data_IF_517540966597
#
_entry.id   IF_517540966597
#
_cell.length_a   1.000
_cell.length_b   1.000
_cell.length_c   1.000
_cell.angle_alpha   90.00
_cell.angle_beta   90.00
_cell.angle_gamma   90.00
#
_symmetry.space_group_name_H-M   'P 1'
#
loop_
_entity.id
_entity.type
_entity.pdbx_description
1 polymer ?
#
# COMPACT_ATOMS: atom_id res chain seq x y z
N UNK A 1 74.24 -40.32 -2.48
CA UNK A 1 74.01 -39.55 -1.60
C UNK A 1 72.92 -38.77 -2.47
N UNK A 2 71.21 -38.54 -1.75
CA UNK A 2 70.81 -37.22 -1.45
C UNK A 2 70.78 -36.06 -2.37
N UNK A 3 69.90 -35.30 -2.66
CA UNK A 3 68.58 -35.47 -2.34
C UNK A 3 67.88 -35.42 -3.57
N UNK A 4 66.36 -35.43 -3.89
CA UNK A 4 65.18 -34.74 -4.25
C UNK A 4 65.18 -33.97 -5.57
N UNK A 5 64.47 -34.11 -6.94
CA UNK A 5 62.99 -34.62 -7.43
C UNK A 5 62.50 -33.42 -7.30
N UNK A 6 61.40 -32.96 -8.90
CA UNK A 6 61.36 -33.87 -9.48
C UNK A 6 61.26 -32.88 -10.79
N UNK A 7 61.07 -33.51 -11.96
CA UNK A 7 61.02 -33.01 -13.34
C UNK A 7 59.38 -32.54 -14.24
N UNK A 8 59.45 -31.58 -14.46
CA UNK A 8 59.04 -31.06 -16.07
C UNK A 8 58.49 -32.55 -17.04
N UNK A 9 57.73 -32.46 -17.73
CA UNK A 9 57.52 -31.91 -19.20
C UNK A 9 56.29 -31.93 -19.54
N UNK A 10 56.04 -31.28 -20.93
CA UNK A 10 55.69 -31.28 -21.63
C UNK A 10 54.46 -32.55 -22.38
N UNK A 11 53.00 -32.14 -22.98
CA UNK A 11 52.89 -32.55 -24.41
C UNK A 11 51.71 -32.41 -24.96
N UNK A 12 51.38 -31.51 -25.75
CA UNK A 12 50.19 -31.56 -26.70
C UNK A 12 50.70 -32.12 -28.07
N UNK A 13 49.77 -33.30 -28.49
CA UNK A 13 49.45 -33.33 -29.71
C UNK A 13 49.39 -34.80 -30.55
N UNK A 14 47.62 -35.37 -30.21
CA UNK A 14 47.30 -36.23 -31.58
C UNK A 14 47.37 -37.38 -31.24
N UNK A 15 46.10 -38.12 -31.31
CA UNK A 15 45.12 -38.60 -32.55
C UNK A 15 44.23 -39.50 -31.85
N UNK A 16 42.93 -39.60 -32.10
CA UNK A 16 41.61 -39.90 -32.26
C UNK A 16 41.40 -41.69 -32.04
N UNK A 17 40.37 -42.02 -31.39
CA UNK A 17 39.28 -42.89 -31.84
C UNK A 17 38.03 -42.69 -30.77
N UNK A 18 37.38 -42.40 -31.35
CA UNK A 18 35.53 -43.10 -31.36
C UNK A 18 35.31 -43.27 -29.97
N UNK A 19 33.79 -42.90 -29.76
CA UNK A 19 32.72 -43.46 -29.39
C UNK A 19 31.57 -42.67 -28.44
N UNK A 20 30.84 -42.23 -29.40
CA UNK A 20 29.18 -41.52 -28.79
C UNK A 20 29.17 -40.60 -27.77
N UNK A 21 28.53 -39.28 -27.96
CA UNK A 21 28.36 -38.46 -26.80
C UNK A 21 27.04 -39.07 -26.50
N UNK A 22 27.31 -39.09 -24.61
CA UNK A 22 26.54 -39.52 -23.76
C UNK A 22 25.28 -37.94 -24.10
N UNK A 23 24.23 -37.80 -23.90
CA UNK A 23 23.13 -37.37 -24.21
C UNK A 23 23.07 -36.11 -23.27
N UNK A 24 23.27 -35.08 -23.13
CA UNK A 24 23.34 -34.09 -22.79
C UNK A 24 21.18 -33.95 -22.43
N UNK A 25 20.58 -34.42 -21.62
CA UNK A 25 19.83 -34.14 -20.88
C UNK A 25 19.57 -32.50 -20.36
N UNK A 26 18.89 -31.72 -21.24
CA UNK A 26 18.25 -30.87 -20.25
C UNK A 26 17.65 -31.15 -19.40
N UNK A 27 17.82 -31.03 -18.82
CA UNK A 27 17.47 -30.78 -17.05
C UNK A 27 16.77 -29.25 -17.17
N UNK A 28 15.40 -29.40 -17.31
CA UNK A 28 14.69 -28.59 -17.57
C UNK A 28 14.37 -28.00 -16.19
N UNK A 29 15.16 -27.04 -15.83
CA UNK A 29 14.38 -26.18 -14.49
C UNK A 29 13.37 -25.62 -14.37
N UNK A 30 12.71 -26.79 -13.47
CA UNK A 30 11.56 -25.84 -13.58
C UNK A 30 11.58 -25.00 -12.20
N UNK A 31 10.82 -23.98 -12.77
CA UNK A 31 11.25 -22.52 -12.28
C UNK A 31 10.21 -22.34 -10.53
N UNK A 32 10.90 -21.52 -9.54
CA UNK A 32 10.71 -21.79 -8.55
C UNK A 32 9.17 -21.14 -7.96
N UNK A 33 7.96 -21.61 -7.05
CA UNK A 33 7.22 -21.02 -6.76
C UNK A 33 6.25 -20.23 -7.73
N UNK A 34 5.24 -20.93 -8.16
CA UNK A 34 3.80 -20.44 -8.56
C UNK A 34 3.25 -19.71 -6.80
N UNK A 35 3.49 -18.60 -6.78
CA UNK A 35 2.56 -18.36 -6.06
C UNK A 35 1.13 -18.12 -6.28
N UNK A 36 0.19 -18.65 -4.73
CA UNK A 36 -0.78 -19.34 -4.79
C UNK A 36 -2.07 -18.29 -5.23
N UNK A 37 -2.25 -18.07 -6.29
CA UNK A 37 -3.06 -17.07 -7.06
C UNK A 37 -4.05 -18.38 -6.61
N UNK A 38 -5.39 -18.11 -5.84
CA UNK A 38 -6.25 -19.24 -6.37
C UNK A 38 -7.00 -18.79 -7.57
N UNK A 39 -7.25 -19.22 -8.20
CA UNK A 39 -8.45 -19.32 -9.39
C UNK A 39 -9.46 -18.34 -8.66
N UNK A 40 -10.21 -17.30 -9.43
CA UNK A 40 -10.88 -16.56 -9.68
C UNK A 40 -12.34 -17.15 -9.49
N UNK A 41 -12.92 -17.40 -8.44
CA UNK A 41 -14.06 -18.81 -7.66
C UNK A 41 -13.38 -19.27 -6.97
N UNK A 42 -12.14 -19.62 -6.44
CA UNK A 42 -11.87 -20.76 -5.38
C UNK A 42 -13.17 -20.94 -4.42
N UNK A 43 -13.37 -21.87 -3.44
CA UNK A 43 -14.33 -22.14 -2.52
C UNK A 43 -13.06 -21.81 -1.14
N UNK A 44 -13.38 -21.40 -0.05
CA UNK A 44 -12.62 -21.30 1.34
C UNK A 44 -12.09 -23.23 1.57
N UNK A 45 -12.89 -23.78 1.18
CA UNK A 45 -13.09 -25.32 1.22
C UNK A 45 -11.78 -25.96 0.21
N UNK A 46 -11.13 -25.29 -0.78
CA UNK A 46 -10.28 -25.27 -1.38
C UNK A 46 -8.52 -25.24 -1.37
N UNK A 47 -8.87 -24.10 -0.08
CA UNK A 47 -7.91 -23.63 0.67
C UNK A 47 -7.56 -24.94 1.92
N UNK A 48 -6.22 -24.95 2.17
CA UNK A 48 -5.47 -26.11 2.79
C UNK A 48 -5.14 -25.60 4.50
N UNK A 49 -5.73 -26.56 5.47
CA UNK A 49 -5.55 -26.23 6.76
C UNK A 49 -4.56 -25.98 7.57
N UNK A 50 -4.25 -25.01 8.42
CA UNK A 50 -3.19 -25.04 9.02
C UNK A 50 -3.64 -25.92 9.95
N UNK A 51 -1.57 -26.98 10.10
CA UNK A 51 -2.13 -28.01 11.07
C UNK A 51 -1.67 -27.83 12.89
N UNK A 52 -0.90 -26.03 12.49
CA UNK A 52 -0.57 -25.87 13.88
C UNK A 52 -1.10 -24.20 14.06
N UNK A 53 -1.51 -23.81 14.70
CA UNK A 53 -1.63 -22.15 14.90
C UNK A 53 -1.03 -21.46 15.97
N UNK A 54 -0.66 -20.33 15.56
CA UNK A 54 -0.38 -19.19 17.30
C UNK A 54 -1.78 -19.56 18.18
N UNK A 55 -2.70 -19.25 17.65
CA UNK A 55 -3.95 -19.41 18.63
C UNK A 55 -3.77 -20.69 19.60
N UNK A 56 -3.03 -21.82 19.55
CA UNK A 56 -3.30 -22.61 20.26
C UNK A 56 -2.10 -22.65 21.30
N UNK A 57 -1.27 -21.34 20.96
CA UNK A 57 -0.85 -21.08 22.29
C UNK A 57 -0.94 -19.97 22.64
N UNK A 58 -1.11 -18.83 22.00
CA UNK A 58 -1.65 -17.49 22.65
C UNK A 58 -2.92 -17.07 22.83
N UNK A 59 -4.23 -18.03 22.88
CA UNK A 59 -5.74 -17.73 22.62
C UNK A 59 -5.89 -19.98 22.97
N UNK A 60 -5.73 -20.40 23.99
CA UNK A 60 -5.81 -21.92 24.86
C UNK A 60 -7.17 -22.24 24.79
N UNK A 61 -7.84 -21.10 25.39
CA UNK A 61 -9.11 -20.68 25.23
C UNK A 61 -10.18 -20.65 24.23
N UNK A 62 -9.39 -20.19 23.23
CA UNK A 62 -10.06 -20.27 22.07
C UNK A 62 -11.16 -19.20 22.11
N UNK A 63 -11.15 -18.02 22.88
CA UNK A 63 -11.54 -17.22 22.82
C UNK A 63 -11.92 -16.36 21.27
N UNK A 64 -12.94 -15.71 21.28
CA UNK A 64 -13.30 -14.86 19.92
C UNK A 64 -14.53 -13.48 20.10
N UNK A 65 -13.98 -12.56 20.48
CA UNK A 65 -15.20 -11.56 20.47
C UNK A 65 -16.27 -11.48 19.56
N UNK A 66 -17.19 -11.24 19.67
CA UNK A 66 -18.53 -10.77 18.94
C UNK A 66 -17.86 -9.64 17.84
N UNK A 67 -17.60 -8.72 18.55
CA UNK A 67 -17.36 -7.50 17.35
C UNK A 67 -15.63 -7.24 17.34
N UNK A 68 -14.91 -6.99 16.17
CA UNK A 68 -13.40 -6.83 15.82
C UNK A 68 -12.86 -8.04 16.77
N UNK A 69 -11.89 -7.90 17.31
CA UNK A 69 -10.51 -9.01 16.81
C UNK A 69 -10.15 -8.64 18.71
N UNK A 70 -9.53 -10.15 19.52
CA UNK A 70 -8.73 -9.84 20.07
C UNK A 70 -7.15 -9.78 19.52
N UNK A 71 -6.06 -8.76 19.61
CA UNK A 71 -5.60 -9.16 19.49
C UNK A 71 -3.86 -9.24 20.45
N UNK A 72 -3.14 -9.78 20.22
CA UNK A 72 -2.18 -11.06 21.50
C UNK A 72 -0.70 -10.38 20.70
N UNK A 73 -0.25 -9.43 21.31
CA UNK A 73 1.42 -9.17 21.18
C UNK A 73 2.42 -9.60 22.08
N UNK A 74 3.44 -10.04 20.94
CA UNK A 74 4.72 -10.62 21.95
C UNK A 74 6.10 -10.54 21.09
N UNK A 75 7.05 -10.47 22.12
CA UNK A 75 8.42 -10.74 21.33
C UNK A 75 8.67 -11.38 20.61
N UNK A 76 9.23 -11.99 19.76
CA UNK A 76 9.61 -13.29 19.05
C UNK A 76 10.65 -13.58 19.64
N UNK A 77 11.60 -12.81 20.34
CA UNK A 77 12.54 -13.67 21.46
C UNK A 77 11.73 -14.55 22.80
N UNK A 78 10.68 -14.16 23.23
CA UNK A 78 9.95 -15.08 24.22
C UNK A 78 8.69 -15.09 23.68
N UNK A 79 8.65 -16.22 22.43
CA UNK A 79 7.50 -16.60 21.96
C UNK A 79 5.81 -16.69 22.09
N UNK A 80 6.02 -17.55 23.53
CA UNK A 80 5.59 -18.11 24.30
C UNK A 80 4.68 -16.96 24.75
N UNK A 81 4.95 -16.24 25.08
CA UNK A 81 4.53 -15.00 26.55
C UNK A 81 4.22 -14.11 25.46
N UNK A 82 2.64 -13.48 25.80
CA UNK A 82 1.80 -12.24 25.90
C UNK A 82 2.69 -11.33 26.39
N UNK A 83 3.42 -10.05 25.42
CA UNK A 83 3.82 -8.81 26.22
C UNK A 83 2.81 -8.61 26.45
N UNK A 84 0.94 -8.04 25.62
CA UNK A 84 0.15 -7.31 25.94
C UNK A 84 -1.43 -8.05 25.02
N UNK A 85 -2.23 -8.06 25.25
CA UNK A 85 -3.44 -8.19 24.87
C UNK A 85 -4.18 -7.33 25.14
N UNK A 86 -4.97 -6.91 23.92
CA UNK A 86 -5.88 -6.05 23.72
C UNK A 86 -7.19 -6.55 22.94
N UNK A 87 -8.84 -6.03 23.23
CA UNK A 87 -9.69 -5.69 22.43
C UNK A 87 -9.43 -4.63 20.84
N UNK A 88 -9.34 -4.78 19.57
CA UNK A 88 -9.43 -3.51 18.80
C UNK A 88 -10.42 -4.19 17.70
N UNK A 89 -10.60 -3.03 16.83
CA UNK A 89 -11.88 -2.78 15.79
C UNK A 89 -11.42 -3.57 14.24
N UNK A 90 -9.75 -3.23 14.36
CA UNK A 90 -9.32 -4.17 12.70
C UNK A 90 -7.97 -4.47 13.06
N UNK A 91 -7.88 -5.02 12.46
CA UNK A 91 -6.25 -5.80 12.07
C UNK A 91 -5.44 -4.69 11.27
N UNK A 92 -4.67 -3.93 11.77
CA UNK A 92 -3.90 -2.83 11.77
C UNK A 92 -3.08 -2.74 13.09
N UNK A 93 -1.78 -2.17 12.36
CA UNK A 93 -0.43 -1.85 13.32
C UNK A 93 0.51 -1.18 12.56
N UNK A 94 1.07 0.25 13.09
CA UNK A 94 1.78 1.25 13.03
C UNK A 94 2.90 1.65 13.41
N UNK A 95 3.82 1.58 13.66
CA UNK A 95 4.96 1.95 14.57
C UNK A 95 5.93 2.08 14.37
N UNK A 96 7.14 2.41 14.75
CA UNK A 96 8.74 3.23 14.63
C UNK A 96 9.67 2.26 15.97
N UNK A 97 10.53 1.46 15.96
CA UNK A 97 11.71 1.22 16.68
C UNK A 97 10.85 0.07 17.71
N UNK A 98 10.54 0.79 19.04
CA UNK A 98 9.94 0.46 20.57
C UNK A 98 8.59 1.17 20.67
N UNK A 99 8.08 1.60 20.14
CA UNK A 99 7.09 2.78 20.45
C UNK A 99 6.19 1.69 21.04
N UNK A 100 5.73 0.91 20.53
CA UNK A 100 4.63 -0.09 20.73
C UNK A 100 4.62 -0.95 21.83
N UNK A 101 4.52 -0.91 23.26
CA UNK A 101 4.50 -1.89 23.99
C UNK A 101 6.18 -2.18 24.50
N UNK A 102 6.98 -1.44 24.28
CA UNK A 102 8.20 -1.66 24.19
C UNK A 102 9.06 -2.92 23.20
N UNK A 103 8.24 -3.56 22.22
CA UNK A 103 8.68 -4.65 21.56
C UNK A 103 9.48 -4.10 20.79
N UNK A 104 10.62 -4.02 20.37
CA UNK A 104 11.27 -3.82 18.69
C UNK A 104 11.07 -4.42 17.98
N UNK A 105 10.62 -3.69 17.34
CA UNK A 105 9.80 -3.21 15.63
C UNK A 105 10.17 -4.65 15.01
N UNK A 106 11.22 -5.19 14.94
CA UNK A 106 12.57 -5.79 13.92
C UNK A 106 12.11 -7.75 14.78
N UNK A 107 11.28 -7.39 16.12
CA UNK A 107 10.96 -8.84 16.88
C UNK A 107 9.63 -9.07 17.09
N UNK A 108 8.48 -7.91 16.37
CA UNK A 108 7.23 -7.65 16.79
C UNK A 108 6.95 -9.18 16.39
N UNK A 109 5.95 -9.62 17.04
CA UNK A 109 4.84 -10.79 16.96
C UNK A 109 3.50 -10.49 17.24
N UNK A 110 2.52 -10.66 16.16
CA UNK A 110 0.74 -10.59 16.41
C UNK A 110 0.27 -11.57 16.10
N UNK A 111 -0.93 -11.82 17.23
CA UNK A 111 -1.62 -12.60 16.83
C UNK A 111 -2.97 -12.08 16.80
N UNK A 112 -3.78 -11.91 15.77
CA UNK A 112 -5.66 -11.61 15.92
C UNK A 112 -6.49 -12.56 15.70
N UNK A 113 -7.61 -12.47 16.60
CA UNK A 113 -8.88 -13.73 16.28
C UNK A 113 -9.95 -12.87 16.42
N UNK A 114 -10.83 -12.98 15.42
CA UNK A 114 -12.15 -12.33 15.61
C UNK A 114 -13.48 -12.96 14.05
N UNK A 115 -14.62 -12.64 14.76
CA UNK A 115 -15.55 -13.39 14.14
C UNK A 115 -16.02 -12.15 13.28
N UNK A 116 -15.83 -13.10 11.84
CA UNK A 116 -16.39 -11.83 11.24
C UNK A 116 -17.89 -12.40 10.27
N UNK A 117 -18.80 -11.65 10.03
CA UNK A 117 -20.06 -11.89 8.91
C UNK A 117 -19.91 -11.50 8.00
N UNK A 118 -20.34 -12.18 6.85
CA UNK A 118 -20.54 -12.17 5.32
C UNK A 118 -21.98 -12.09 5.31
N UNK A 119 -22.60 -11.35 4.84
CA UNK A 119 -24.00 -10.58 4.93
C UNK A 119 -24.58 -11.20 3.19
N UNK A 120 -23.30 -11.82 2.53
CA UNK A 120 -23.99 -11.75 1.15
C UNK A 120 -22.95 -13.09 0.41
N UNK A 121 -23.45 -14.17 -0.03
CA UNK A 121 -22.28 -14.73 -1.19
C UNK A 121 -21.99 -13.84 -1.88
N UNK A 122 -20.80 -14.04 -2.51
CA UNK A 122 -19.69 -13.95 -3.42
C UNK A 122 -18.45 -13.64 -3.53
N UNK A 123 -17.93 -12.89 -4.39
CA UNK A 123 -16.63 -12.97 -4.79
C UNK A 123 -15.98 -11.31 -3.65
N UNK A 124 -15.01 -12.07 -2.37
CA UNK A 124 -14.60 -11.76 -1.58
C UNK A 124 -13.04 -11.42 -2.00
N UNK A 125 -12.34 -10.17 -1.69
CA UNK A 125 -10.80 -9.92 -2.02
C UNK A 125 -10.29 -10.28 -0.10
N UNK A 126 -9.40 -10.78 -0.09
CA UNK A 126 -8.43 -10.51 0.97
C UNK A 126 -7.34 -9.68 0.53
N UNK A 127 -6.64 -8.62 1.75
CA UNK A 127 -5.48 -7.99 1.01
C UNK A 127 -4.85 -8.05 2.19
N UNK A 128 -3.64 -7.84 2.27
CA UNK A 128 -2.58 -7.57 3.18
C UNK A 128 -1.43 -7.13 2.82
N UNK A 129 -0.78 -5.73 3.13
CA UNK A 129 0.43 -4.76 3.27
C UNK A 129 0.95 -5.10 4.75
N UNK A 130 2.05 -5.74 4.51
CA UNK A 130 2.90 -6.39 5.65
C UNK A 130 4.02 -5.57 5.71
N UNK A 131 4.60 -4.66 4.82
CA UNK A 131 6.29 -4.68 4.68
C UNK A 131 7.05 -5.65 4.76
N UNK A 132 8.20 -5.35 5.02
CA UNK A 132 9.58 -6.37 5.42
C UNK A 132 9.38 -7.48 6.86
N UNK A 133 7.69 -8.55 6.60
CA UNK A 133 7.21 -9.26 7.71
C UNK A 133 6.78 -10.67 6.78
N UNK A 134 6.53 -11.72 7.91
CA UNK A 134 5.64 -12.82 7.56
C UNK A 134 4.54 -12.98 8.06
N UNK A 135 3.73 -12.73 7.34
CA UNK A 135 2.07 -13.48 8.04
C UNK A 135 1.31 -14.68 7.06
N UNK A 136 0.51 -15.06 7.83
CA UNK A 136 -0.24 -16.17 7.61
C UNK A 136 -2.03 -15.58 8.06
N UNK A 137 -2.57 -15.59 7.24
CA UNK A 137 -4.26 -15.17 6.91
C UNK A 137 -4.96 -16.20 7.37
N UNK A 138 -5.77 -16.25 7.90
CA UNK A 138 -6.78 -17.93 8.54
C UNK A 138 -8.71 -18.10 8.39
N UNK A 139 -8.91 -18.48 7.59
CA UNK A 139 -10.43 -18.61 7.34
C UNK A 139 -11.13 -19.62 7.92
N UNK A 140 -11.30 -19.87 9.30
CA UNK A 140 -11.99 -21.22 9.74
C UNK A 140 -11.30 -22.06 9.61
N UNK A 141 -9.80 -21.72 10.00
CA UNK A 141 -8.24 -22.49 10.24
C UNK A 141 -7.96 -22.85 8.79
N UNK A 142 -8.23 -22.35 7.45
CA UNK A 142 -8.23 -22.36 5.98
C UNK A 142 -7.33 -21.35 5.82
N UNK A 143 -6.08 -21.45 5.37
CA UNK A 143 -5.11 -20.97 4.90
C UNK A 143 -4.93 -19.68 3.67
N UNK A 144 -5.24 -18.42 3.74
CA UNK A 144 -5.85 -18.12 2.64
C UNK A 144 -4.29 -17.16 1.56
N UNK A 145 -3.67 -16.75 2.55
CA UNK A 145 -2.52 -15.79 2.38
C UNK A 145 -1.55 -16.55 3.17
N UNK A 146 -0.42 -17.08 2.80
CA UNK A 146 0.51 -17.50 3.49
C UNK A 146 2.01 -16.79 2.83
N UNK A 147 2.44 -15.73 3.50
CA UNK A 147 3.44 -15.35 2.66
C UNK A 147 4.70 -14.56 3.59
N UNK A 148 5.78 -14.58 2.95
CA UNK A 148 7.11 -14.23 3.91
C UNK A 148 7.83 -13.07 2.69
N UNK A 149 7.88 -11.80 2.78
CA UNK A 149 8.22 -10.77 2.45
C UNK A 149 10.01 -10.32 2.84
N UNK A 150 10.47 -11.03 2.19
CA UNK A 150 12.47 -10.54 2.31
C UNK A 150 12.47 -9.28 1.49
N UNK A 151 11.73 -8.52 0.51
CA UNK A 151 11.80 -7.21 -0.12
C UNK A 151 10.71 -6.80 -0.19
N UNK A 152 10.37 -5.28 -1.20
CA UNK A 152 9.72 -4.51 -1.03
C UNK A 152 8.18 -4.89 -2.07
N UNK A 153 9.09 -6.18 -3.14
CA UNK A 153 8.11 -6.40 -3.92
C UNK A 153 7.10 -7.55 -3.58
N UNK A 154 7.18 -8.06 -2.49
CA UNK A 154 6.49 -9.02 -1.77
C UNK A 154 5.74 -7.97 -0.78
N UNK A 155 5.77 -6.93 -0.14
CA UNK A 155 5.22 -6.51 0.80
C UNK A 155 3.74 -6.52 0.68
N UNK A 156 3.11 -6.68 -0.48
CA UNK A 156 1.58 -6.21 -0.70
C UNK A 156 1.38 -7.91 -1.55
N UNK A 157 0.19 -8.45 -0.49
CA UNK A 157 -0.66 -9.54 -1.25
C UNK A 157 -1.70 -9.13 -1.05
N UNK A 158 -2.78 -10.16 -2.41
CA UNK A 158 -4.15 -10.00 -2.43
C UNK A 158 -4.47 -11.79 -2.29
N UNK A 159 -5.60 -12.09 -2.13
CA UNK A 159 -6.20 -13.11 -2.58
C UNK A 159 -8.15 -13.07 -2.70
N UNK A 160 -8.41 -13.44 -3.77
CA UNK A 160 -9.84 -13.55 -4.02
C UNK A 160 -10.85 -14.89 -4.03
N UNK A 161 -11.67 -15.06 -3.51
CA UNK A 161 -12.23 -16.08 -3.06
C UNK A 161 -14.06 -16.01 -3.35
N UNK A 162 -15.04 -17.19 -3.31
CA UNK A 162 -16.15 -17.11 -3.43
C UNK A 162 -16.51 -17.44 -1.69
N UNK A 163 -16.85 -16.73 -0.93
CA UNK A 163 -17.29 -17.00 0.60
C UNK A 163 -18.85 -16.93 0.34
N UNK A 164 -19.58 -17.80 1.03
CA UNK A 164 -20.91 -17.89 1.02
C UNK A 164 -21.56 -16.82 2.57
N UNK A 165 -22.66 -16.52 2.33
CA UNK A 165 -23.51 -15.62 3.61
C UNK A 165 -23.12 -16.74 4.78
N UNK A 166 -22.56 -16.19 6.07
CA UNK A 166 -22.78 -16.89 7.25
C UNK A 166 -21.25 -16.30 7.69
N UNK A 167 -21.36 -17.07 9.12
CA UNK A 167 -19.90 -16.55 10.08
C UNK A 167 -18.69 -16.95 9.78
N UNK A 168 -17.77 -16.49 9.64
CA UNK A 168 -16.31 -17.07 10.19
C UNK A 168 -15.16 -16.70 10.94
N UNK A 169 -14.52 -17.52 11.50
CA UNK A 169 -13.13 -17.28 12.27
C UNK A 169 -11.90 -16.73 11.86
N UNK A 170 -12.11 -15.16 11.76
CA UNK A 170 -10.45 -14.73 11.00
C UNK A 170 -9.83 -14.70 12.06
N UNK A 171 -8.35 -15.20 11.52
CA UNK A 171 -7.27 -15.24 12.34
C UNK A 171 -5.72 -14.78 11.64
N UNK A 172 -4.80 -14.50 11.97
CA UNK A 172 -3.89 -13.66 11.43
C UNK A 172 -2.64 -13.91 12.32
N UNK A 173 -2.05 -14.50 11.73
CA UNK A 173 -0.47 -14.22 12.12
C UNK A 173 0.67 -13.55 11.76
N UNK A 174 1.19 -12.86 12.35
CA UNK A 174 1.78 -12.23 11.41
C UNK A 174 3.58 -11.71 12.66
N UNK A 175 4.42 -11.82 12.15
CA UNK A 175 6.02 -11.88 12.63
C UNK A 175 6.70 -10.56 11.60
N UNK A 176 6.89 -9.57 11.95
CA UNK A 176 8.07 -8.45 11.36
C UNK A 176 9.52 -8.52 11.72
N UNK A 177 10.22 -8.30 10.57
CA UNK A 177 12.01 -8.71 10.50
C UNK A 177 12.49 -7.07 10.04
N UNK A 178 11.81 -6.00 10.54
CA UNK A 178 12.35 -4.68 10.20
C UNK A 178 12.09 -3.69 11.11
N UNK A 179 12.68 -2.60 11.44
CA UNK A 179 12.77 -1.85 12.59
C UNK A 179 11.83 -0.56 12.05
N UNK A 180 10.71 -1.03 11.20
CA UNK A 180 9.37 -0.46 11.43
C UNK A 180 8.32 -1.41 11.09
N UNK A 181 7.32 -1.43 11.55
CA UNK A 181 6.08 -2.10 11.65
C UNK A 181 5.11 -1.15 10.89
N UNK A 182 4.22 -2.10 9.75
CA UNK A 182 3.72 -1.32 8.73
C UNK A 182 2.60 -2.24 8.40
N UNK A 183 1.52 -2.21 8.64
CA UNK A 183 0.54 -4.01 8.69
C UNK A 183 -1.03 -3.32 8.58
N UNK A 184 -1.42 -4.26 7.60
CA UNK A 184 -2.94 -3.79 7.41
C UNK A 184 -3.44 -5.35 7.05
N UNK A 185 -4.49 -5.66 7.68
CA UNK A 185 -5.26 -6.43 6.50
C UNK A 185 -6.65 -6.35 6.45
N UNK A 186 -7.21 -6.05 5.12
CA UNK A 186 -8.25 -5.71 4.36
C UNK A 186 -9.64 -7.17 4.17
N UNK A 187 -10.52 -7.54 4.28
CA UNK A 187 -11.55 -8.24 3.40
C UNK A 187 -12.61 -7.66 3.54
N UNK A 188 -13.18 -7.40 1.89
CA UNK A 188 -14.05 -6.24 1.87
C UNK A 188 -14.72 -7.29 0.53
N UNK A 189 -16.08 -7.09 -0.24
CA UNK A 189 -16.53 -7.39 -1.19
C UNK A 189 -15.60 -6.99 -2.63
N UNK A 190 -15.12 -7.78 -3.16
CA UNK A 190 -15.00 -7.61 -5.06
C UNK A 190 -15.69 -6.12 -5.25
N UNK A 191 -15.21 -5.14 -5.36
CA UNK A 191 -15.79 -3.74 -6.01
C UNK A 191 -15.34 -3.82 -7.16
N UNK A 192 -16.40 -3.48 -8.53
CA UNK A 192 -15.72 -2.70 -9.52
C UNK A 192 -14.93 -1.29 -9.35
N UNK A 193 -14.09 -0.94 -10.09
CA UNK A 193 -13.07 0.37 -9.89
C UNK A 193 -13.60 0.75 -11.47
N UNK A 194 -13.95 2.41 -10.75
CA UNK A 194 -14.30 2.90 -11.92
C UNK A 194 -13.02 3.61 -12.59
N UNK A 195 -13.10 3.74 -14.12
CA UNK A 195 -11.79 4.90 -14.33
C UNK A 195 -12.69 6.63 -14.47
N UNK A 196 -11.59 7.20 -14.69
CA UNK A 196 -11.71 9.00 -14.27
C UNK A 196 -12.84 9.32 -14.90
N UNK A 197 -12.96 8.79 -16.86
CA UNK A 197 -14.12 9.45 -17.06
C UNK A 197 -14.95 8.81 -16.82
N UNK A 198 -15.69 7.46 -16.23
CA UNK A 198 -16.70 7.08 -15.90
C UNK A 198 -17.15 7.99 -14.52
N UNK A 199 -16.61 8.57 -13.35
CA UNK A 199 -16.88 9.40 -12.66
C UNK A 199 -18.47 10.52 -13.13
N UNK A 200 -18.33 11.13 -14.13
CA UNK A 200 -19.66 11.78 -14.26
C UNK A 200 -21.00 11.05 -14.88
N UNK A 201 -20.90 9.57 -15.22
CA UNK A 201 -21.93 9.08 -14.92
C UNK A 201 -22.27 8.04 -13.68
N UNK A 202 -21.64 8.20 -12.93
CA UNK A 202 -21.40 7.67 -11.57
C UNK A 202 -22.09 8.75 -10.50
N UNK A 203 -21.55 9.91 -11.16
CA UNK A 203 -22.45 11.29 -9.84
C UNK A 203 -23.59 11.35 -10.75
N UNK A 204 -24.06 11.43 -11.63
CA UNK A 204 -25.59 11.59 -12.34
C UNK A 204 -26.22 9.89 -11.55
N UNK A 205 -25.88 9.07 -12.05
CA UNK A 205 -26.59 7.66 -11.18
C UNK A 205 -27.58 7.81 -10.23
N UNK A 206 -26.31 8.77 -8.84
CA UNK A 206 -26.46 8.77 -7.35
C UNK A 206 -27.00 9.58 -6.86
N UNK A 207 -27.47 10.34 -8.25
CA UNK A 207 -28.54 11.72 -7.86
C UNK A 207 -28.08 12.47 -7.37
N UNK A 208 -26.20 13.25 -7.44
CA UNK A 208 -25.69 14.38 -6.55
C UNK A 208 -26.50 15.21 -6.89
N UNK A 209 -26.82 16.51 -5.76
CA UNK A 209 -27.43 17.71 -5.23
C UNK A 209 -26.69 18.66 -6.59
N UNK A 210 -27.76 19.58 -7.11
CA UNK A 210 -26.87 20.79 -7.79
C UNK A 210 -26.36 21.26 -6.90
N UNK A 211 -25.14 21.99 -7.59
CA UNK A 211 -24.10 23.22 -6.56
C UNK A 211 -23.09 22.29 -6.06
N UNK A 212 -22.88 21.03 -5.77
CA UNK A 212 -22.08 20.23 -4.89
C UNK A 212 -20.97 20.36 -5.69
N UNK A 213 -20.12 20.32 -4.52
CA UNK A 213 -18.50 20.66 -5.08
C UNK A 213 -17.58 19.58 -4.63
N UNK A 214 -15.94 19.56 -5.29
CA UNK A 214 -15.12 17.92 -5.02
C UNK A 214 -14.44 18.62 -3.81
N UNK A 215 -14.36 17.72 -3.21
CA UNK A 215 -12.69 18.53 -2.23
C UNK A 215 -11.64 17.23 -2.49
N UNK A 216 -10.37 17.12 -2.67
CA UNK A 216 -9.72 16.19 -2.90
C UNK A 216 -8.85 15.94 -1.58
N UNK A 217 -8.27 14.92 -1.59
CA UNK A 217 -7.34 14.53 -0.21
C UNK A 217 -6.33 13.54 -0.72
N UNK A 218 -5.66 13.91 -1.08
CA UNK A 218 -3.73 12.88 -1.07
C UNK A 218 -3.15 12.85 0.35
N UNK A 219 -3.08 11.60 0.88
CA UNK A 219 -1.49 11.27 1.75
C UNK A 219 -0.83 10.15 1.09
N UNK A 220 0.23 10.24 1.67
CA UNK A 220 1.49 8.91 1.40
C UNK A 220 0.85 7.67 2.53
N UNK A 221 1.03 8.03 3.34
CA UNK A 221 0.38 6.92 4.60
C UNK A 221 -0.07 7.46 5.95
N UNK A 222 -0.40 6.62 6.74
CA UNK A 222 -1.26 6.97 8.15
C UNK A 222 -0.05 7.17 9.38
N UNK A 223 -0.10 8.51 10.11
CA UNK A 223 0.86 8.39 11.49
C UNK A 223 0.18 7.70 12.07
N UNK A 224 -1.25 7.13 12.49
CA UNK A 224 -1.79 6.75 13.33
C UNK A 224 -1.49 4.90 13.65
N UNK A 225 -1.42 4.60 15.07
CA UNK A 225 -0.85 3.63 15.15
C UNK A 225 -1.97 2.09 14.74
N UNK A 226 -2.92 2.68 14.56
CA UNK A 226 -3.91 1.35 14.05
C UNK A 226 -4.27 1.81 12.37
N UNK A 227 -3.34 2.68 11.37
CA UNK A 227 -3.61 3.16 10.02
C UNK A 227 -4.97 4.45 10.09
N UNK A 228 -5.63 3.98 11.06
CA UNK A 228 -6.54 5.99 10.76
C UNK A 228 -6.09 6.79 10.51
N UNK A 229 -7.04 7.42 9.75
CA UNK A 229 -6.67 8.87 9.34
C UNK A 229 -8.20 9.71 9.65
N UNK A 230 -8.01 10.76 9.97
CA UNK A 230 -9.45 11.10 10.74
C UNK A 230 -9.57 12.69 9.37
N UNK A 231 -10.76 12.65 8.92
CA UNK A 231 -10.91 13.89 8.25
C UNK A 231 -12.06 14.65 8.76
N UNK A 232 -11.49 15.94 8.83
CA UNK A 232 -12.92 16.59 9.70
C UNK A 232 -12.85 17.80 8.47
N UNK A 233 -14.29 17.73 9.02
CA UNK A 233 -14.90 18.92 7.62
C UNK A 233 -15.71 19.97 8.64
N UNK A 234 -15.87 21.19 8.08
CA UNK A 234 -16.49 22.03 8.74
C UNK A 234 -17.88 21.57 8.71
N UNK A 235 -19.31 22.16 9.60
CA UNK A 235 -20.78 21.85 9.71
C UNK A 235 -21.18 22.56 8.62
N UNK A 236 -20.73 23.43 8.23
CA UNK A 236 -21.34 24.74 6.96
C UNK A 236 -20.50 24.42 5.80
N UNK A 237 -19.93 23.55 5.41
CA UNK A 237 -19.13 23.32 4.14
C UNK A 237 -20.64 22.92 3.19
N UNK A 238 -20.72 23.19 1.73
CA UNK A 238 -21.75 23.00 0.96
C UNK A 238 -21.87 21.44 0.57
N UNK A 239 -22.98 21.14 0.05
CA UNK A 239 -22.88 19.67 -0.68
C UNK A 239 -21.57 19.51 -1.16
N UNK A 240 -20.64 18.32 -1.05
CA UNK A 240 -20.07 18.00 -0.89
C UNK A 240 -19.63 16.39 -1.76
N UNK A 241 -18.46 15.97 -2.53
CA UNK A 241 -17.68 14.56 -2.70
C UNK A 241 -16.53 14.74 -2.12
N UNK A 242 -16.34 13.49 -1.62
CA UNK A 242 -14.81 13.51 -0.96
C UNK A 242 -14.24 12.26 -2.10
N UNK A 243 -13.13 13.02 -3.16
CA UNK A 243 -11.82 12.18 -3.89
C UNK A 243 -11.02 11.69 -2.86
N UNK A 244 -10.40 10.65 -2.52
CA UNK A 244 -9.57 9.85 -1.81
C UNK A 244 -8.41 9.49 -2.00
N UNK A 245 -7.04 9.86 -1.70
CA UNK A 245 -6.15 8.95 -2.37
C UNK A 245 -5.22 8.45 -0.99
N UNK A 246 -4.48 7.09 -1.50
CA UNK A 246 -3.36 7.46 -0.18
C UNK A 246 -2.26 6.58 -1.55
N UNK A 247 -1.06 6.29 -0.67
CA UNK A 247 -0.55 5.39 -1.20
C UNK A 247 -0.27 4.26 -0.24
N UNK A 248 -0.19 4.19 0.47
CA UNK A 248 -0.46 2.86 2.20
C UNK A 248 -2.34 2.64 2.18
N UNK A 249 -2.36 2.09 2.27
CA UNK A 249 -3.84 1.18 3.11
C UNK A 249 -3.66 1.55 4.19
N UNK A 250 -4.75 2.90 4.47
CA UNK A 250 -5.68 3.33 5.61
C UNK A 250 -6.56 3.27 5.67
N UNK A 251 -7.49 3.80 6.77
CA UNK A 251 -8.83 3.64 7.24
C UNK A 251 -9.12 4.83 7.23
N UNK A 252 -9.62 5.44 6.40
CA UNK A 252 -10.70 6.62 6.28
C UNK A 252 -11.82 6.70 7.63
N UNK A 253 -11.43 8.02 8.46
CA UNK A 253 -12.55 8.16 9.14
C UNK A 253 -13.05 9.74 8.71
N UNK A 254 -14.66 9.82 8.79
CA UNK A 254 -15.23 10.78 8.55
C UNK A 254 -16.00 12.02 9.59
N UNK A 255 -15.07 12.71 10.23
CA UNK A 255 -15.74 13.54 11.60
C UNK A 255 -16.39 15.59 10.62
N UNK A 256 -17.67 15.75 11.30
CA UNK A 256 -18.69 17.01 11.14
C UNK A 256 -19.23 16.64 9.46
N UNK A 257 -19.42 17.23 9.01
CA UNK A 257 -19.97 17.29 7.80
C UNK A 257 -20.53 15.75 7.23
N UNK A 258 -21.14 14.93 6.88
CA UNK A 258 -21.28 13.48 5.82
C UNK A 258 -20.80 14.23 4.54
N UNK A 259 -20.19 14.00 3.98
CA UNK A 259 -20.45 14.01 2.27
C UNK A 259 -21.19 13.40 1.07
N UNK A 260 -21.96 13.74 0.33
CA UNK A 260 -22.86 12.61 -0.69
C UNK A 260 -22.71 11.50 -1.44
N UNK A 261 -20.96 11.38 -1.24
CA UNK A 261 -20.48 10.81 -1.68
C UNK A 261 -19.09 10.68 -1.41
N UNK A 262 -18.21 9.28 -1.12
CA UNK A 262 -16.42 8.90 -1.07
C UNK A 262 -16.29 8.45 -2.16
N UNK A 263 -15.25 8.47 -3.18
CA UNK A 263 -14.61 8.27 -4.27
C UNK A 263 -13.47 8.16 -3.73
N UNK A 264 -12.61 6.96 -3.41
CA UNK A 264 -11.64 6.41 -3.14
C UNK A 264 -10.40 5.72 -4.09
N UNK A 265 -8.94 6.17 -4.19
CA UNK A 265 -8.41 5.05 -4.70
C UNK A 265 -8.04 3.46 -3.99
N UNK A 266 -8.99 3.37 -3.18
CA UNK A 266 -8.78 1.94 -2.63
C UNK A 266 -6.94 1.70 -2.40
N UNK A 267 -6.05 2.76 -1.69
CA UNK A 267 -5.06 2.05 -2.22
C UNK A 267 -4.05 0.96 -1.79
N UNK A 268 -3.50 0.54 -2.76
CA UNK A 268 -3.13 -1.17 -2.78
C UNK A 268 -4.24 -1.78 -2.29
N UNK A 269 -5.95 -2.00 -2.84
CA UNK A 269 -6.64 -2.48 -2.43
C UNK A 269 -7.24 -2.75 -0.98
N UNK A 270 -6.60 -2.21 -0.19
CA UNK A 270 -6.23 -2.26 1.52
C UNK A 270 -7.04 -1.46 2.31
N UNK A 271 -7.21 -0.20 1.37
CA UNK A 271 -7.96 1.16 2.21
C UNK A 271 -9.34 1.05 2.38
N UNK A 272 -9.79 1.78 3.40
CA UNK A 272 -11.46 1.52 3.47
C UNK A 272 -11.75 3.00 4.05
N UNK A 273 -13.14 3.12 3.93
CA UNK A 273 -13.66 3.72 4.68
C UNK A 273 -14.91 3.56 5.47
N UNK A 274 -14.56 3.91 6.95
CA UNK A 274 -15.12 4.16 8.12
C UNK A 274 -16.06 4.63 8.29
N UNK A 275 -17.76 4.67 8.89
CA UNK A 275 -18.32 5.41 9.55
C UNK A 275 -19.39 6.09 8.52
N UNK A 276 -19.35 5.27 7.08
CA UNK A 276 -20.11 6.00 6.12
C UNK A 276 -20.88 4.73 5.46
N UNK A 277 -21.99 5.10 5.08
CA UNK A 277 -22.75 4.35 4.33
C UNK A 277 -22.42 3.52 3.09
N UNK A 278 -22.08 2.09 3.13
CA UNK A 278 -21.64 1.76 2.03
C UNK A 278 -21.88 1.93 1.07
N UNK A 279 -23.20 2.08 0.49
CA UNK A 279 -23.84 2.09 -1.02
C UNK A 279 -23.16 3.60 -1.03
N UNK A 280 -22.69 4.51 -0.94
CA UNK A 280 -22.16 5.83 -1.04
C UNK A 280 -20.54 5.75 -1.18
N UNK A 281 -20.26 4.68 -1.12
CA UNK A 281 -18.56 4.32 -1.34
C UNK A 281 -18.22 3.74 -2.40
N UNK A 282 -17.28 4.21 -3.31
CA UNK A 282 -17.00 3.56 -4.83
C UNK A 282 -15.57 4.14 -4.97
N UNK A 283 -15.07 2.98 -5.76
CA UNK A 283 -13.37 3.08 -6.14
C UNK A 283 -13.55 2.99 -7.33
N UNK A 284 -11.96 4.57 -7.75
CA UNK A 284 -11.77 4.49 -8.73
C UNK A 284 -10.10 4.23 -8.83
N UNK A 285 -9.77 4.11 -10.48
CA UNK A 285 -8.14 4.26 -10.79
C UNK A 285 -7.59 5.50 -10.82
N UNK A 286 -7.92 6.42 -9.91
CA UNK A 286 -7.26 7.94 -9.51
C UNK A 286 -6.25 7.56 -9.11
N UNK A 287 -5.15 9.07 -8.86
CA UNK A 287 -4.55 9.18 -7.89
C UNK A 287 -4.30 10.65 -7.29
N UNK A 288 -4.39 10.49 -6.35
CA UNK A 288 -4.27 12.43 -5.85
C UNK A 288 -2.31 12.02 -4.90
N UNK A 289 -1.77 12.67 -5.27
CA UNK A 289 -0.21 12.80 -4.72
C UNK A 289 -1.08 14.38 -3.92
N UNK A 290 -0.09 13.44 -2.38
CA UNK A 290 -0.32 14.47 -0.89
C UNK A 290 0.81 15.49 -0.89
N UNK A 291 1.46 15.98 -1.96
CA UNK A 291 1.68 17.06 -1.88
C UNK A 291 1.28 17.63 -2.77
N UNK A 292 -0.09 17.59 -3.10
CA UNK A 292 -1.18 18.29 -4.23
C UNK A 292 -1.19 20.11 -3.93
N UNK A 293 -0.78 20.60 -4.54
CA UNK A 293 -0.80 22.34 -3.98
C UNK A 293 -0.37 22.48 -2.79
N UNK A 294 1.05 21.75 -2.41
CA UNK A 294 1.74 22.56 -1.70
C UNK A 294 2.52 24.04 -2.55
N UNK A 295 2.63 24.91 -1.49
CA UNK A 295 3.68 25.84 -1.78
C UNK A 295 4.94 25.24 -1.00
N UNK A 296 5.32 24.54 -0.76
CA UNK A 296 6.90 24.61 -0.47
C UNK A 296 7.68 24.61 -1.94
N UNK A 297 8.45 25.25 -1.35
CA UNK A 297 9.75 25.34 -3.04
C UNK A 297 10.27 24.43 -3.16
N UNK A 298 9.73 23.52 -4.33
CA UNK A 298 10.08 22.63 -4.43
C UNK A 298 11.37 22.39 -4.00
N UNK A 299 11.98 20.79 -3.54
CA UNK A 299 13.92 20.88 -3.68
C UNK A 299 14.00 20.30 -4.89
N UNK A 300 14.36 21.50 -5.96
CA UNK A 300 14.78 20.96 -6.79
C UNK A 300 16.18 21.13 -7.79
N UNK A 301 16.62 19.66 -7.89
CA UNK A 301 18.22 19.62 -7.60
C UNK A 301 18.62 19.61 -9.13
N UNK A 302 20.21 20.30 -9.80
CA UNK A 302 20.42 20.21 -11.07
C UNK A 302 21.70 20.01 -11.13
N UNK A 303 22.02 18.91 -11.80
CA UNK A 303 23.11 17.66 -11.61
C UNK A 303 23.60 17.58 -13.22
N UNK A 304 24.38 17.79 -13.79
CA UNK A 304 24.70 17.33 -14.80
C UNK A 304 24.29 17.47 -16.37
N UNK A 305 23.34 18.71 -16.01
CA UNK A 305 22.24 18.93 -17.29
C UNK A 305 20.96 17.94 -16.83
N UNK A 306 20.55 17.33 -16.06
CA UNK A 306 19.60 17.03 -14.98
C UNK A 306 18.61 17.33 -14.29
N UNK A 307 17.63 17.48 -14.42
CA UNK A 307 16.85 18.38 -13.22
C UNK A 307 15.66 17.38 -12.74
N UNK A 308 15.92 17.89 -11.74
CA UNK A 308 14.85 16.79 -10.57
C UNK A 308 14.14 18.27 -9.60
N UNK A 309 13.24 17.63 -9.78
CA UNK A 309 12.18 18.35 -8.45
C UNK A 309 11.29 17.12 -7.59
N UNK A 310 10.91 17.25 -6.25
CA UNK A 310 10.30 16.30 -5.89
C UNK A 310 8.66 16.47 -5.78
N UNK A 311 8.45 17.84 -5.98
CA UNK A 311 6.76 17.97 -5.76
C UNK A 311 6.64 18.72 -7.77
N UNK A 312 5.77 18.21 -8.58
CA UNK A 312 5.69 18.45 -9.42
C UNK A 312 4.31 18.35 -10.10
N UNK A 313 3.12 18.60 -8.94
CA UNK A 313 1.61 18.34 -9.45
C UNK A 313 1.52 19.73 -9.51
N UNK A 314 0.91 19.80 -11.03
CA UNK A 314 -0.19 21.10 -11.16
C UNK A 314 -1.13 21.00 -10.75
N UNK A 315 -1.77 21.87 -9.57
CA UNK A 315 -3.15 22.20 -8.76
C UNK A 315 -4.06 22.30 -10.05
N UNK A 316 -3.93 23.53 -10.83
CA UNK A 316 -4.32 23.80 -12.50
C UNK A 316 -4.71 22.68 -12.72
N UNK A 317 -3.68 21.96 -13.32
CA UNK A 317 -3.69 20.25 -14.27
C UNK A 317 -4.75 19.42 -13.34
N UNK A 318 -4.61 19.77 -12.12
CA UNK A 318 -5.95 18.52 -11.42
C UNK A 318 -7.38 19.18 -11.12
N UNK A 319 -7.39 20.27 -10.95
CA UNK A 319 -8.65 21.08 -10.82
C UNK A 319 -9.75 20.85 -12.55
N UNK A 320 -8.31 21.42 -13.43
CA UNK A 320 -9.06 20.88 -14.87
C UNK A 320 -9.73 19.11 -14.79
N UNK A 321 -8.53 18.29 -14.85
CA UNK A 321 -9.11 16.81 -14.49
C UNK A 321 -10.14 16.83 -13.83
N UNK A 322 -10.21 17.07 -12.78
CA UNK A 322 -11.81 16.57 -11.72
C UNK A 322 -12.87 17.76 -12.44
N UNK A 323 -12.96 18.47 -12.89
CA UNK A 323 -13.53 18.87 -13.57
C UNK A 323 -14.19 18.08 -14.73
N UNK A 324 -13.13 18.10 -15.61
CA UNK A 324 -13.71 16.92 -16.84
C UNK A 324 -14.35 15.65 -16.40
N UNK A 325 -13.52 15.03 -15.49
CA UNK A 325 -14.06 13.81 -15.10
C UNK A 325 -15.73 13.73 -13.94
N UNK A 326 -15.81 14.47 -13.00
CA UNK A 326 -16.93 14.52 -12.27
C UNK A 326 -18.38 15.12 -12.86
N UNK A 327 -17.62 16.73 -13.63
CA UNK A 327 -18.26 17.87 -14.12
C UNK A 327 -18.69 18.66 -13.12
N UNK A 328 -18.37 18.76 -11.51
CA UNK A 328 -18.11 19.33 -10.25
C UNK A 328 -16.71 20.22 -10.14
N UNK A 329 -17.20 21.24 -9.57
CA UNK A 329 -15.89 22.15 -9.63
C UNK A 329 -15.17 21.20 -8.49
N UNK A 330 -13.60 21.63 -8.30
CA UNK A 330 -12.59 21.12 -7.06
C UNK A 330 -13.03 22.45 -6.41
N UNK A 331 -13.34 22.78 -5.38
CA UNK A 331 -13.41 23.63 -4.53
C UNK A 331 -12.35 23.52 -3.21
N UNK A 332 -11.54 22.80 -2.90
CA UNK A 332 -10.42 22.31 -1.96
C UNK A 332 -9.50 21.31 -1.96
N UNK A 333 -8.63 21.30 -1.62
CA UNK A 333 -7.89 19.85 -1.54
C UNK A 333 -7.04 19.90 -0.05
N UNK A 334 -6.60 18.88 0.22
CA UNK A 334 -5.49 18.28 1.44
C UNK A 334 -4.73 17.26 1.30
N UNK A 335 -3.39 17.77 1.74
CA UNK A 335 -2.25 16.61 1.30
C UNK A 335 -1.33 16.65 2.51
N UNK A 336 -1.18 15.53 3.04
CA UNK A 336 0.29 15.31 3.79
C UNK A 336 0.81 14.19 3.55
N UNK A 337 1.82 14.13 3.79
CA UNK A 337 2.54 12.76 3.49
C UNK A 337 2.11 11.73 4.67
N UNK A 338 2.66 11.97 5.77
CA UNK A 338 2.10 11.34 7.14
C UNK A 338 1.19 11.95 8.11
N UNK A 339 -0.41 11.03 7.48
CA UNK A 339 -1.55 12.19 8.33
C UNK A 339 -1.76 11.36 9.34
N UNK A 340 -2.26 11.54 10.24
CA UNK A 340 -3.13 11.39 11.53
C UNK A 340 -4.68 12.31 11.29
N UNK A 341 -4.76 13.25 11.48
CA UNK A 341 -5.72 14.41 11.66
C UNK A 341 -5.97 15.22 10.07
N UNK A 342 -6.82 15.35 9.17
CA UNK A 342 -6.64 16.46 7.94
C UNK A 342 -7.71 16.62 8.31
N UNK A 343 -7.69 18.44 8.36
CA UNK A 343 -8.85 19.15 8.06
C UNK A 343 -9.06 19.31 6.75
N UNK A 344 -10.49 19.07 6.19
CA UNK A 344 -11.13 19.01 4.71
C UNK A 344 -12.12 20.54 4.10
N UNK A 345 -11.56 21.10 3.57
CA UNK A 345 -9.63 21.19 2.73
C UNK A 345 -9.46 22.42 3.68
N UNK A 346 -8.06 21.78 3.74
CA UNK A 346 -6.78 22.91 3.96
C UNK A 346 -6.83 23.75 3.46
N UNK A 347 -6.91 23.49 2.42
CA UNK A 347 -6.64 24.84 1.06
C UNK A 347 -7.85 24.99 0.19
N UNK A 348 -8.49 26.24 -0.53
CA UNK A 348 -9.59 26.31 -0.60
C UNK A 348 -8.77 26.50 -1.91
N UNK A 349 -9.80 26.47 -3.25
CA UNK A 349 -9.48 26.22 -4.73
C UNK A 349 -9.79 28.59 -4.31
N UNK A 350 -8.78 29.19 -5.44
CA UNK A 350 -9.76 30.42 -5.33
C UNK A 350 -8.63 30.84 -6.56
N UNK A 351 -8.88 32.07 -7.31
CA UNK A 351 -8.00 32.52 -8.03
C UNK A 351 -6.74 32.87 -8.14
N UNK A 352 -6.33 33.56 -6.41
CA UNK A 352 -5.26 33.38 -5.75
C UNK A 352 -4.40 31.87 -6.34
N UNK A 353 -5.29 31.24 -5.40
CA UNK A 353 -4.16 29.77 -5.07
C UNK A 353 -3.68 29.02 -6.90
N UNK A 354 -4.77 29.40 -7.98
CA UNK A 354 -4.42 29.05 -9.54
C UNK A 354 -3.42 29.91 -10.15
N UNK A 355 -3.30 31.12 -9.38
CA UNK A 355 -2.42 32.50 -10.11
C UNK A 355 -1.32 31.96 -8.97
N UNK A 356 -0.98 31.51 -7.95
CA UNK A 356 0.35 30.54 -7.05
C UNK A 356 0.99 29.79 -7.66
N UNK A 357 0.19 28.63 -8.36
CA UNK A 357 0.83 27.09 -9.33
C UNK A 357 1.17 27.55 -10.35
N UNK A 358 0.54 28.61 -11.18
CA UNK A 358 0.55 29.11 -12.33
C UNK A 358 2.45 29.87 -12.51
N UNK A 359 2.44 30.47 -11.22
CA UNK A 359 3.60 30.91 -11.22
C UNK A 359 5.11 29.91 -10.69
N UNK A 360 4.96 29.49 -10.05
CA UNK A 360 5.27 27.77 -9.59
C UNK A 360 5.47 26.86 -10.68
N UNK A 361 4.90 26.79 -11.81
CA UNK A 361 5.35 25.84 -12.92
C UNK A 361 6.10 27.28 -13.65
N UNK A 362 5.62 27.95 -13.95
CA UNK A 362 6.78 29.13 -14.72
C UNK A 362 7.83 29.17 -14.03
N UNK A 363 8.53 29.63 -12.67
CA UNK A 363 9.69 29.45 -11.83
C UNK A 363 10.23 28.01 -12.40
N UNK A 364 9.89 26.65 -12.33
CA UNK A 364 10.19 25.74 -12.27
C UNK A 364 10.73 25.32 -14.06
N UNK A 365 9.77 25.90 -15.08
CA UNK A 365 10.21 25.46 -16.30
C UNK A 365 11.21 26.43 -16.67
N UNK A 366 11.37 27.68 -15.73
CA UNK A 366 13.01 28.64 -16.07
C UNK A 366 14.23 27.80 -15.29
N UNK A 367 14.13 27.42 -14.13
CA UNK A 367 14.92 26.17 -13.38
C UNK A 367 15.60 25.16 -14.12
N UNK A 368 14.35 24.93 -14.65
CA UNK A 368 14.76 23.29 -16.04
C UNK A 368 15.54 23.68 -16.74
N UNK A 369 14.98 25.31 -17.67
CA UNK A 369 15.70 25.20 -18.84
C UNK A 369 17.21 25.94 -18.54
N UNK A 370 17.17 26.28 -17.58
CA UNK A 370 18.62 26.47 -16.61
C UNK A 370 19.55 25.90 -16.29
N UNK A 371 18.71 24.44 -16.13
CA UNK A 371 19.70 23.18 -15.77
C UNK A 371 20.33 22.67 -16.97
N UNK A 372 19.60 22.42 -17.86
CA UNK A 372 19.75 21.99 -19.38
C UNK A 372 20.45 22.53 -19.70
N UNK A 373 21.04 24.09 -19.87
CA UNK A 373 22.39 24.50 -20.39
C UNK A 373 23.41 24.30 -19.63
N UNK A 374 23.70 23.47 -18.52
CA UNK A 374 24.63 23.36 -17.98
C UNK A 374 25.39 21.80 -18.77
N UNK A 375 26.26 22.09 -19.62
CA UNK A 375 27.35 21.16 -19.97
C UNK A 375 27.65 19.91 -18.95
N UNK A 376 27.65 18.84 -19.22
CA UNK A 376 28.34 18.04 -18.45
C UNK A 376 29.67 18.42 -18.21
N UNK A 377 30.21 18.20 -17.04
CA UNK A 377 32.06 18.11 -17.01
C UNK A 377 32.39 17.69 -17.44
N UNK A 378 33.32 17.59 -18.51
CA UNK A 378 34.17 16.67 -19.17
C UNK A 378 35.57 16.61 -18.11
N UNK A 379 36.16 14.89 -18.92
CA UNK A 379 37.58 15.20 -17.57
C UNK A 379 38.46 16.09 -18.07
N UNK A 380 38.16 16.65 -19.43
CA UNK A 380 39.16 17.80 -20.06
C UNK A 380 39.12 19.08 -19.31
N UNK A 381 37.86 19.27 -19.15
CA UNK A 381 37.62 20.70 -18.11
C UNK A 381 38.51 20.58 -16.20
N UNK A 382 38.88 19.71 -16.02
CA UNK A 382 39.49 19.27 -14.59
C UNK A 382 41.12 19.21 -14.91
N UNK A 383 41.68 19.22 -16.06
CA UNK A 383 43.14 19.87 -16.81
C UNK A 383 43.29 20.82 -16.30
N UNK A 384 44.18 21.45 -15.68
CA UNK A 384 45.08 22.96 -16.26
C UNK A 384 45.18 22.81 -17.67
N UNK A 385 45.07 24.13 -18.82
CA UNK A 385 45.53 24.09 -19.86
C UNK A 385 47.01 24.85 -19.93
N UNK A 386 47.68 23.93 -20.18
CA UNK A 386 49.24 24.14 -20.45
C UNK A 386 49.50 25.44 -21.29
#
# INVERSE_FOLDING_TARGET
MLSSFISLIFFSFFIAQISNPATISHSEKTPPNETHRAAPNASLNDFPQAQRTWGEVLNPQHLVPETGFYAFYINAQEPNKVVFQEHVDAIAINYAYQDFHQIPSEQFGAYWVGKITIPQSGLYRVYLDQSWAQSRVMLNKRVIISEHSSDKANSQTENTLFLTAGDYTLEVEHLNHWHTTSFQLSLAPLMMEYAPEALADLLVKQKIPEKTVIYAVGIYESAHQDNRVFLTIADNAPPYVLLLSSYRAVRWHIAGKQPEMVIYNRASAGSKVENFPPEKVFTWRGFIDDDLGENTRAHCNCAGGQFYCEDTSSLRTFAENVLQWTKLPLAGISGEYYAENIKVPNRRITAETFAEDVQKQRDWAEQKRRCQQKTPRSFEDFMPQN
#
